data_IF_580869203758
#
_entry.id   IF_580869203758
#
_cell.length_a   1.000
_cell.length_b   1.000
_cell.length_c   1.000
_cell.angle_alpha   90.00
_cell.angle_beta   90.00
_cell.angle_gamma   90.00
#
_symmetry.space_group_name_H-M   'P 1'
#
loop_
_entity.id
_entity.type
_entity.pdbx_description
1 polymer ?
#
# COMPACT_ATOMS: atom_id res chain seq x y z
N UNK A 1 69.64 -0.71 -22.50
CA UNK A 1 69.22 -1.17 -22.08
C UNK A 1 68.34 -1.03 -20.72
N UNK A 2 66.93 -0.63 -20.68
CA UNK A 2 65.95 0.33 -19.91
C UNK A 2 65.05 -1.19 -18.99
N UNK A 3 65.79 -1.04 -18.00
CA UNK A 3 64.38 -2.43 -16.92
C UNK A 3 63.58 -1.30 -16.40
N UNK A 4 62.35 -1.78 -16.92
CA UNK A 4 60.83 -1.07 -16.31
C UNK A 4 60.64 -1.98 -15.19
N UNK A 5 60.83 -1.15 -14.17
CA UNK A 5 60.24 -1.98 -12.83
C UNK A 5 58.57 -1.41 -12.86
N UNK A 6 58.11 -2.88 -12.58
CA UNK A 6 56.32 -2.66 -12.57
C UNK A 6 56.22 -2.62 -11.08
N UNK A 7 55.01 -1.88 -10.90
CA UNK A 7 54.35 -0.79 -9.62
C UNK A 7 54.09 -2.66 -8.44
N UNK A 8 54.32 -2.56 -7.48
CA UNK A 8 54.18 -3.16 -6.32
C UNK A 8 52.37 -3.11 -6.69
N UNK A 9 51.92 -4.18 -6.17
CA UNK A 9 50.24 -3.89 -5.67
C UNK A 9 50.09 -4.15 -4.40
N UNK A 10 49.29 -3.38 -3.94
CA UNK A 10 48.95 -3.30 -2.67
C UNK A 10 48.27 -4.65 -2.09
N UNK A 11 48.91 -4.74 -0.76
CA UNK A 11 48.44 -5.99 0.00
C UNK A 11 47.20 -5.89 0.39
N UNK A 12 46.14 -6.68 -0.04
CA UNK A 12 45.04 -6.84 0.66
C UNK A 12 45.36 -7.06 1.92
N UNK A 13 43.69 -5.53 2.76
CA UNK A 13 44.25 -5.70 3.98
C UNK A 13 43.50 -6.98 4.40
N UNK A 14 43.96 -7.69 5.55
CA UNK A 14 43.05 -8.47 6.00
C UNK A 14 41.55 -8.33 6.61
N UNK A 15 40.20 -8.84 6.31
CA UNK A 15 39.05 -8.36 7.46
C UNK A 15 39.42 -7.87 8.25
N UNK A 16 39.17 -7.17 8.80
CA UNK A 16 39.23 -6.63 10.24
C UNK A 16 37.89 -7.73 11.44
N UNK A 17 37.81 -8.06 12.44
CA UNK A 17 36.59 -8.75 12.88
C UNK A 17 35.60 -7.63 12.56
N UNK A 18 34.44 -8.09 12.15
CA UNK A 18 33.30 -7.97 12.00
C UNK A 18 32.23 -7.61 13.30
N UNK A 19 32.51 -6.49 13.79
CA UNK A 19 31.59 -6.18 15.02
C UNK A 19 30.07 -6.32 14.26
N UNK A 20 29.25 -6.83 14.81
CA UNK A 20 27.68 -6.59 14.74
C UNK A 20 27.24 -5.43 15.04
N UNK A 21 26.66 -4.95 14.05
CA UNK A 21 26.26 -3.22 14.35
C UNK A 21 24.74 -3.48 13.89
N UNK A 22 24.73 -3.30 15.81
CA UNK A 22 23.70 -3.39 16.46
C UNK A 22 22.92 -1.91 17.11
N UNK A 23 22.29 -1.87 15.93
CA UNK A 23 21.67 -0.12 15.63
C UNK A 23 21.09 0.10 16.88
N UNK A 24 20.62 1.54 17.20
CA UNK A 24 20.19 1.92 18.52
C UNK A 24 18.89 1.26 18.49
N UNK A 25 18.84 0.65 20.37
CA UNK A 25 17.80 -0.21 20.75
C UNK A 25 16.57 -0.21 20.71
N UNK A 26 16.89 1.74 20.86
CA UNK A 26 15.46 2.44 20.61
C UNK A 26 14.98 2.85 19.43
N UNK A 27 15.56 2.19 18.08
CA UNK A 27 14.84 2.50 16.78
C UNK A 27 14.13 2.22 16.12
N UNK A 28 13.82 0.37 17.14
CA UNK A 28 12.53 -0.45 16.81
C UNK A 28 11.46 0.14 17.31
N UNK A 29 11.72 0.21 18.64
CA UNK A 29 9.99 0.91 19.59
C UNK A 29 9.57 2.08 18.88
N UNK A 30 10.47 2.98 18.48
CA UNK A 30 10.18 4.24 18.17
C UNK A 30 9.56 4.04 16.82
N UNK A 31 10.02 2.91 15.94
CA UNK A 31 9.18 2.81 14.93
C UNK A 31 7.82 2.50 14.79
N UNK A 32 7.59 1.17 15.92
CA UNK A 32 6.52 0.87 15.47
C UNK A 32 5.77 1.87 16.61
N UNK A 33 6.10 2.86 17.18
CA UNK A 33 5.09 3.64 18.15
C UNK A 33 5.05 4.86 16.90
N UNK A 34 5.68 5.08 16.31
CA UNK A 34 5.23 6.13 14.96
C UNK A 34 4.33 5.24 14.10
N UNK A 35 4.74 4.00 13.72
CA UNK A 35 3.13 3.71 12.68
C UNK A 35 2.39 3.32 13.24
N UNK A 36 1.93 2.86 14.63
CA UNK A 36 1.15 2.92 15.40
C UNK A 36 0.58 4.41 15.50
N UNK A 37 1.13 5.57 15.97
CA UNK A 37 0.78 6.52 15.55
C UNK A 37 -0.04 7.48 14.47
N UNK A 38 0.70 6.66 13.69
CA UNK A 38 0.14 7.02 12.02
C UNK A 38 -1.30 6.09 11.54
N UNK A 39 -1.17 5.04 12.20
CA UNK A 39 -2.04 3.88 11.92
C UNK A 39 -3.52 5.35 12.66
N UNK A 40 -3.72 5.04 13.79
CA UNK A 40 -4.14 5.78 14.62
C UNK A 40 -4.75 7.03 13.95
N UNK A 41 -3.82 7.93 13.17
CA UNK A 41 -4.45 9.08 12.88
C UNK A 41 -5.15 9.09 11.40
N UNK A 42 -4.81 7.59 10.18
CA UNK A 42 -5.65 7.52 9.83
C UNK A 42 -6.53 6.65 10.04
N UNK A 43 -7.13 6.40 11.01
CA UNK A 43 -8.44 5.46 11.26
C UNK A 43 -9.24 6.65 12.39
N UNK A 44 -8.47 7.99 12.64
CA UNK A 44 -9.28 8.78 13.28
C UNK A 44 -10.40 9.86 12.53
N UNK A 45 -11.44 9.86 12.88
CA UNK A 45 -12.73 10.51 12.39
C UNK A 45 -12.90 10.24 10.81
N UNK A 46 -12.78 9.19 10.02
CA UNK A 46 -13.15 8.56 9.00
C UNK A 46 -14.33 8.98 8.42
N UNK A 47 -15.55 8.90 9.47
CA UNK A 47 -16.64 9.50 8.89
C UNK A 47 -16.89 11.19 8.51
N UNK A 48 -15.65 12.00 8.57
CA UNK A 48 -15.52 13.67 8.04
C UNK A 48 -16.29 13.88 6.70
N UNK A 49 -15.80 12.63 5.56
CA UNK A 49 -16.31 12.94 5.00
C UNK A 49 -17.44 12.32 4.14
N UNK A 50 -18.30 11.34 4.87
CA UNK A 50 -19.47 10.80 4.65
C UNK A 50 -19.12 9.72 3.72
N UNK A 51 -20.15 9.56 2.21
CA UNK A 51 -20.29 8.84 1.19
C UNK A 51 -19.15 8.94 -0.06
N UNK A 52 -18.22 10.28 0.70
CA UNK A 52 -17.16 11.44 -0.27
C UNK A 52 -17.40 11.21 -1.47
N UNK A 53 -17.23 10.67 -2.68
CA UNK A 53 -17.96 10.88 -3.73
C UNK A 53 -18.69 9.76 -4.06
N UNK A 54 -20.08 10.41 -4.66
CA UNK A 54 -21.43 9.48 -4.38
C UNK A 54 -21.50 8.26 -5.60
N UNK A 55 -20.37 8.48 -6.49
CA UNK A 55 -20.91 7.69 -7.57
C UNK A 55 -20.03 6.64 -7.66
N UNK A 56 -18.83 6.64 -6.91
CA UNK A 56 -17.57 5.75 -6.69
C UNK A 56 -18.41 4.60 -5.43
N UNK A 57 -19.17 5.38 -5.05
CA UNK A 57 -19.79 4.64 -3.86
C UNK A 57 -21.32 4.24 -4.18
N UNK A 58 -21.86 4.23 -4.99
CA UNK A 58 -23.08 3.54 -5.87
C UNK A 58 -22.62 2.76 -7.23
N UNK A 59 -21.12 2.42 -7.66
CA UNK A 59 -20.45 1.51 -8.27
C UNK A 59 -20.09 0.53 -7.37
N UNK A 60 -19.48 0.76 -6.13
CA UNK A 60 -19.15 0.09 -5.06
C UNK A 60 -20.58 -0.69 -4.38
N UNK A 61 -21.57 -0.56 -4.20
CA UNK A 61 -22.82 -0.73 -3.64
C UNK A 61 -23.49 -1.87 -4.88
N UNK A 62 -23.02 -1.43 -5.85
CA UNK A 62 -23.67 -2.01 -6.97
C UNK A 62 -22.90 -3.01 -7.61
N UNK A 63 -21.53 -3.02 -7.32
CA UNK A 63 -20.84 -4.33 -7.01
C UNK A 63 -20.89 -4.89 -6.26
N UNK A 64 -21.13 -5.23 -5.02
CA UNK A 64 -21.39 -5.93 -4.17
C UNK A 64 -22.72 -6.96 -4.20
N UNK A 65 -23.91 -6.16 -4.58
CA UNK A 65 -24.63 -6.99 -5.11
C UNK A 65 -24.67 -8.19 -6.47
N UNK A 66 -23.98 -7.47 -7.54
CA UNK A 66 -23.69 -8.20 -8.43
C UNK A 66 -22.25 -8.76 -8.93
N UNK A 67 -21.59 -9.38 -8.94
CA UNK A 67 -20.86 -10.37 -9.62
C UNK A 67 -20.86 -9.45 -10.88
N UNK A 68 -21.16 -9.31 -11.75
CA UNK A 68 -21.14 -8.80 -13.20
C UNK A 68 -20.90 -7.22 -13.14
N UNK A 69 -21.60 -6.58 -12.05
CA UNK A 69 -20.95 -4.80 -12.03
C UNK A 69 -20.06 -4.74 -11.17
N UNK A 70 -19.36 -6.26 -10.65
CA UNK A 70 -18.02 -5.82 -10.21
C UNK A 70 -17.10 -6.07 -10.61
N UNK A 71 -16.94 -6.96 -12.04
CA UNK A 71 -16.09 -7.45 -12.77
C UNK A 71 -16.13 -5.97 -14.26
N UNK A 72 -17.12 -5.61 -13.90
CA UNK A 72 -16.96 -4.45 -15.30
C UNK A 72 -16.94 -3.31 -14.79
N UNK A 73 -17.05 -2.74 -13.26
CA UNK A 73 -17.12 -1.66 -12.50
C UNK A 73 -18.73 -0.62 -13.32
N UNK A 74 -19.67 -1.44 -13.08
CA UNK A 74 -20.93 -0.85 -13.32
C UNK A 74 -21.61 0.01 -12.26
N UNK A 75 -22.39 1.06 -12.63
CA UNK A 75 -22.94 1.91 -11.62
C UNK A 75 -24.26 1.19 -11.10
N UNK A 76 -25.01 0.35 -11.93
CA UNK A 76 -25.87 -0.41 -11.36
C UNK A 76 -25.70 -1.66 -11.99
N UNK A 77 -26.53 -2.57 -10.49
CA UNK A 77 -26.68 -3.55 -10.40
C UNK A 77 -27.13 -4.38 -11.92
N UNK A 78 -27.89 -3.90 -12.90
CA UNK A 78 -28.18 -4.33 -14.22
C UNK A 78 -27.49 -3.95 -15.37
N UNK A 79 -26.21 -3.37 -14.95
CA UNK A 79 -24.98 -3.43 -16.07
C UNK A 79 -25.79 -2.41 -17.33
N UNK A 80 -26.30 -1.06 -16.62
CA UNK A 80 -26.93 -0.84 -18.25
C UNK A 80 -25.55 0.68 -17.77
N UNK A 81 -24.87 0.75 -17.42
CA UNK A 81 -23.82 1.93 -17.52
C UNK A 81 -22.48 1.42 -16.69
N UNK A 82 -21.47 1.44 -17.83
CA UNK A 82 -19.99 1.00 -17.23
C UNK A 82 -19.25 2.14 -17.33
N UNK A 83 -18.43 1.98 -16.23
CA UNK A 83 -17.49 3.25 -16.26
C UNK A 83 -16.58 3.09 -16.79
N UNK A 84 -15.85 4.02 -17.56
CA UNK A 84 -14.85 4.48 -18.78
C UNK A 84 -13.14 3.65 -18.04
N UNK A 85 -13.31 3.83 -16.37
CA UNK A 85 -12.11 3.86 -16.03
C UNK A 85 -12.16 1.69 -15.31
N UNK A 86 -10.58 1.11 -15.60
CA UNK A 86 -10.48 0.21 -15.63
C UNK A 86 -10.88 -0.24 -14.00
N UNK A 87 -11.94 -1.29 -13.59
CA UNK A 87 -12.82 -1.39 -12.64
C UNK A 87 -11.89 -1.58 -11.44
N UNK A 88 -10.70 -2.59 -11.40
CA UNK A 88 -9.99 -2.97 -10.82
C UNK A 88 -9.42 -2.18 -9.44
N UNK A 89 -9.67 -0.58 -9.56
CA UNK A 89 -9.66 -0.18 -8.39
C UNK A 89 -10.92 0.12 -7.18
N UNK A 90 -12.46 -0.72 -7.97
CA UNK A 90 -13.63 -0.58 -6.80
C UNK A 90 -13.33 -2.18 -6.44
N UNK A 91 -12.54 -2.86 -7.12
CA UNK A 91 -13.03 -4.36 -6.39
C UNK A 91 -12.70 -4.79 -5.24
N UNK A 92 -11.62 -3.94 -4.41
CA UNK A 92 -11.16 -3.99 -2.74
C UNK A 92 -12.31 -3.53 -2.25
N UNK A 93 -12.78 -2.12 -2.62
CA UNK A 93 -13.77 -1.63 -1.95
C UNK A 93 -15.48 -2.05 -2.27
N UNK A 94 -15.48 -2.79 -2.90
CA UNK A 94 -16.91 -3.87 -3.43
C UNK A 94 -17.18 -4.83 -2.62
N UNK A 95 -15.91 -5.78 -2.85
CA UNK A 95 -15.71 -7.13 -1.71
C UNK A 95 -15.72 -6.45 -0.74
N UNK A 96 -14.74 -5.66 0.42
CA UNK A 96 -14.82 -5.21 1.17
C UNK A 96 -16.69 -4.66 1.84
N UNK A 97 -17.23 -3.80 0.84
CA UNK A 97 -19.13 -3.73 1.70
C UNK A 97 -19.66 -5.14 1.15
N UNK A 98 -19.22 -5.76 0.30
CA UNK A 98 -20.07 -7.13 0.40
C UNK A 98 -20.05 -7.74 1.71
N UNK A 99 -18.69 -7.76 2.03
CA UNK A 99 -18.41 -8.60 3.87
C UNK A 99 -18.84 -7.94 4.82
N UNK A 100 -19.01 -6.68 5.17
CA UNK A 100 -18.96 -5.35 5.82
C UNK A 100 -20.08 -4.84 5.95
N UNK A 101 -21.06 -4.94 5.08
CA UNK A 101 -22.13 -3.75 4.19
C UNK A 101 -21.37 -2.51 3.96
N UNK A 102 -22.61 -1.80 3.46
CA UNK A 102 -21.72 -0.31 2.89
C UNK A 102 -21.91 0.71 3.97
N UNK A 103 -21.01 1.26 4.56
CA UNK A 103 -20.90 2.48 5.80
C UNK A 103 -19.73 3.15 5.44
N UNK A 104 -19.96 4.62 6.00
CA UNK A 104 -19.27 5.37 6.01
C UNK A 104 -18.40 6.14 7.18
N UNK A 105 -18.24 5.39 7.69
CA UNK A 105 -17.13 5.71 9.36
C UNK A 105 -16.17 4.60 9.44
#
# INVERSE_FOLDING_TARGET
MTTFTAPATPAAVPPGPSVPDHGPRWARPALYGLLLAVGLAYFYNLSASGYANSFYSAAVQAGSQSWKALFFGSLDSANAITVDKPPAALWPMALSVRLFGLNSW
#
